data_IF_203395673496
#
_entry.id   IF_203395673496
#
_cell.length_a   1.000
_cell.length_b   1.000
_cell.length_c   1.000
_cell.angle_alpha   90.00
_cell.angle_beta   90.00
_cell.angle_gamma   90.00
#
_symmetry.space_group_name_H-M   'P 1'
#
loop_
_entity.id
_entity.type
_entity.pdbx_description
1 polymer ?
#
# COMPACT_ATOMS: atom_id res chain seq x y z
N UNK A 1 0.96 -24.66 -5.27
CA UNK A 1 1.06 -25.50 -4.37
C UNK A 1 -0.30 -26.20 -3.73
N UNK A 2 -0.17 -27.31 -4.21
CA UNK A 2 -1.77 -28.38 -4.56
C UNK A 2 -1.61 -28.46 -3.06
N UNK A 3 -2.08 -28.83 -2.19
CA UNK A 3 -1.92 -29.83 -0.44
C UNK A 3 -3.34 -29.91 -0.26
N UNK A 4 -3.86 -31.28 -1.45
CA UNK A 4 -4.96 -32.16 -0.62
C UNK A 4 -4.63 -32.97 0.21
N UNK A 5 -5.61 -32.85 1.45
CA UNK A 5 -5.46 -34.26 2.55
C UNK A 5 -6.88 -34.69 2.15
N UNK A 6 -6.82 -35.79 1.38
CA UNK A 6 -7.82 -36.54 1.26
C UNK A 6 -7.84 -38.15 2.66
N UNK A 7 -8.72 -37.41 3.62
CA UNK A 7 -8.98 -38.55 4.75
C UNK A 7 -9.63 -39.70 3.99
N UNK A 8 -9.66 -40.74 3.65
CA UNK A 8 -10.74 -41.57 3.59
C UNK A 8 -10.81 -43.03 4.40
N UNK A 9 -11.82 -42.59 5.21
CA UNK A 9 -12.86 -43.54 5.83
C UNK A 9 -13.21 -44.36 5.24
N UNK A 10 -12.58 -46.12 4.95
CA UNK A 10 -13.40 -47.10 4.41
C UNK A 10 -14.48 -47.79 5.19
N UNK A 11 -15.35 -47.11 5.00
CA UNK A 11 -16.57 -48.53 5.20
C UNK A 11 -17.41 -49.23 4.21
N UNK A 12 -16.67 -50.32 4.40
CA UNK A 12 -17.05 -51.42 3.54
C UNK A 12 -18.97 -51.71 3.98
N UNK A 13 -19.10 -50.91 3.04
CA UNK A 13 -21.00 -51.62 2.62
C UNK A 13 -21.32 -50.25 1.45
N UNK A 14 -20.90 -50.56 -0.15
CA UNK A 14 -22.19 -50.32 -0.72
C UNK A 14 -22.93 -49.43 -1.15
N UNK A 15 -22.68 -47.74 -0.24
CA UNK A 15 -23.67 -46.56 -0.10
C UNK A 15 -22.31 -45.93 -0.61
N UNK A 16 -22.80 -44.71 -2.13
CA UNK A 16 -22.04 -43.81 -2.72
C UNK A 16 -22.00 -42.59 -1.43
N UNK A 17 -20.63 -43.12 -0.75
CA UNK A 17 -20.22 -41.58 -0.08
C UNK A 17 -20.31 -40.65 -1.12
N UNK A 18 -21.25 -39.49 -0.21
CA UNK A 18 -20.82 -38.27 -1.27
C UNK A 18 -19.90 -37.64 -0.23
N UNK A 19 -18.78 -37.47 -0.59
CA UNK A 19 -17.61 -36.93 -0.43
C UNK A 19 -18.01 -35.37 -0.48
N UNK A 20 -18.23 -34.92 0.80
CA UNK A 20 -18.92 -33.83 1.15
C UNK A 20 -17.20 -33.14 1.08
N UNK A 21 -17.41 -32.07 -0.13
CA UNK A 21 -16.05 -31.34 -0.28
C UNK A 21 -16.02 -30.53 0.71
N UNK A 22 -16.00 -30.29 2.12
CA UNK A 22 -15.55 -29.55 2.85
C UNK A 22 -14.61 -28.03 2.37
N UNK A 23 -15.57 -27.01 1.92
CA UNK A 23 -14.40 -26.26 1.63
C UNK A 23 -13.98 -25.25 2.53
N UNK A 24 -12.36 -25.32 2.57
CA UNK A 24 -11.74 -24.46 3.97
C UNK A 24 -11.65 -23.11 3.03
N UNK A 25 -12.42 -22.08 3.56
CA UNK A 25 -12.24 -20.56 4.01
C UNK A 25 -10.77 -19.67 4.20
N UNK A 26 -9.82 -19.31 2.76
CA UNK A 26 -8.61 -19.01 3.00
C UNK A 26 -9.32 -17.69 3.90
N UNK A 27 -8.37 -17.09 4.83
CA UNK A 27 -8.79 -16.07 5.64
C UNK A 27 -7.18 -15.36 5.23
N UNK A 28 -6.47 -16.04 5.19
CA UNK A 28 -5.22 -15.31 5.18
C UNK A 28 -4.42 -15.62 4.20
N UNK A 29 -3.85 -14.75 3.68
CA UNK A 29 -2.84 -15.27 2.05
C UNK A 29 -1.48 -14.54 2.57
N UNK A 30 -0.25 -15.24 2.55
CA UNK A 30 0.91 -14.42 2.52
C UNK A 30 2.17 -15.25 1.77
N UNK A 31 2.26 -14.58 0.61
CA UNK A 31 2.96 -15.03 -0.54
C UNK A 31 4.68 -14.45 0.07
N UNK A 32 5.77 -15.55 0.48
CA UNK A 32 7.04 -14.91 0.73
C UNK A 32 7.69 -14.41 1.45
N UNK A 33 6.56 -14.34 2.77
CA UNK A 33 7.10 -14.09 3.87
C UNK A 33 7.91 -14.93 4.73
N UNK A 34 8.88 -13.92 5.04
CA UNK A 34 10.02 -15.14 5.05
C UNK A 34 11.15 -15.08 4.43
N UNK A 35 10.89 -15.28 3.23
CA UNK A 35 11.63 -15.46 2.10
C UNK A 35 13.21 -14.00 2.10
N UNK A 36 13.51 -13.60 2.94
CA UNK A 36 14.80 -12.11 2.82
C UNK A 36 14.21 -11.13 1.66
N UNK A 37 14.75 -11.02 0.60
CA UNK A 37 15.17 -9.94 -0.53
C UNK A 37 14.06 -10.82 -1.98
N UNK A 38 14.00 -11.80 -1.86
CA UNK A 38 12.56 -12.38 -2.89
C UNK A 38 11.37 -12.04 -2.52
N UNK A 39 10.75 -11.99 -4.00
CA UNK A 39 9.72 -11.48 -4.65
C UNK A 39 8.69 -12.51 -5.36
N UNK A 40 7.77 -12.37 -5.43
CA UNK A 40 7.09 -13.28 -6.18
C UNK A 40 6.84 -12.02 -7.72
N UNK A 41 7.31 -12.87 -8.32
CA UNK A 41 7.06 -12.14 -10.00
C UNK A 41 5.70 -11.85 -10.17
N UNK A 42 5.19 -10.29 -10.32
CA UNK A 42 3.74 -10.19 -10.04
C UNK A 42 3.06 -11.02 -10.65
N UNK A 43 3.78 -11.56 -12.04
CA UNK A 43 2.88 -12.43 -13.23
C UNK A 43 2.86 -13.99 -12.21
N UNK A 44 2.98 -14.32 -11.56
CA UNK A 44 3.08 -15.44 -10.91
C UNK A 44 1.73 -15.39 -9.72
N UNK A 45 0.58 -14.10 -9.71
CA UNK A 45 -0.08 -13.96 -9.11
C UNK A 45 -1.20 -14.53 -10.05
N UNK A 46 -1.20 -14.56 -11.22
CA UNK A 46 -2.18 -14.82 -12.51
C UNK A 46 -2.53 -16.83 -11.89
N UNK A 47 -1.71 -17.57 -11.50
CA UNK A 47 -1.71 -18.96 -10.92
C UNK A 47 -2.29 -19.12 -9.43
N UNK A 48 -2.36 -17.89 -9.14
CA UNK A 48 -3.06 -17.59 -7.62
C UNK A 48 -5.03 -17.65 -7.76
N UNK A 49 -4.60 -17.02 -8.94
CA UNK A 49 -6.23 -16.38 -9.27
C UNK A 49 -7.19 -17.80 -9.07
N UNK A 50 -7.43 -17.62 -8.01
CA UNK A 50 -9.38 -18.56 -8.09
C UNK A 50 -10.12 -17.79 -6.84
N UNK A 51 -11.47 -17.32 -8.01
CA UNK A 51 -12.43 -15.74 -7.35
C UNK A 51 -13.03 -16.33 -5.76
N UNK A 52 -13.22 -17.72 -5.83
CA UNK A 52 -13.74 -18.33 -4.45
C UNK A 52 -12.54 -17.99 -3.30
N UNK A 53 -11.44 -18.11 -3.54
CA UNK A 53 -10.87 -18.52 -2.68
C UNK A 53 -10.66 -16.74 -2.34
N UNK A 54 -10.20 -15.82 -2.90
CA UNK A 54 -10.69 -14.36 -2.78
C UNK A 54 -11.65 -13.22 -1.83
N UNK A 55 -12.59 -14.23 -2.19
CA UNK A 55 -13.74 -13.86 -1.73
C UNK A 55 -14.01 -13.76 -0.22
N UNK A 56 -13.63 -14.65 0.27
CA UNK A 56 -12.95 -14.95 1.89
C UNK A 56 -11.82 -13.96 2.22
N UNK A 57 -11.22 -13.35 1.94
CA UNK A 57 -9.79 -13.59 1.94
C UNK A 57 -10.17 -12.23 3.31
N UNK A 58 -9.02 -11.99 4.47
CA UNK A 58 -9.21 -10.96 5.20
C UNK A 58 -7.88 -10.41 5.51
N UNK A 59 -6.61 -11.29 5.36
CA UNK A 59 -5.25 -10.73 5.23
C UNK A 59 -4.44 -11.17 3.88
N UNK A 60 -4.15 -10.37 3.22
CA UNK A 60 -3.43 -10.16 1.84
C UNK A 60 -1.93 -9.85 2.35
N UNK A 61 -1.04 -10.53 2.32
CA UNK A 61 0.70 -10.15 2.08
C UNK A 61 1.51 -10.74 0.88
N UNK A 62 1.61 -9.67 0.75
CA UNK A 62 2.26 -9.73 -0.97
C UNK A 62 3.70 -9.23 -1.25
N UNK A 63 4.81 -9.86 -1.21
CA UNK A 63 6.35 -9.51 -1.75
C UNK A 63 6.10 -9.85 -3.26
N UNK A 64 6.11 -8.55 -3.87
CA UNK A 64 6.51 -8.52 -5.46
C UNK A 64 7.34 -8.22 -5.95
N UNK A 65 7.65 -8.40 -7.30
CA UNK A 65 8.82 -7.96 -8.10
C UNK A 65 8.42 -7.61 -9.84
N UNK A 66 9.00 -6.93 -10.29
CA UNK A 66 8.62 -7.27 -11.80
C UNK A 66 8.81 -8.22 -12.50
N UNK A 67 7.75 -8.70 -13.34
CA UNK A 67 8.30 -9.69 -14.32
C UNK A 67 9.33 -10.21 -14.85
N UNK A 68 9.68 -11.02 -14.69
CA UNK A 68 11.47 -11.54 -14.99
C UNK A 68 12.30 -11.01 -16.51
N UNK A 69 11.05 -10.96 -17.40
CA UNK A 69 11.70 -10.62 -18.30
C UNK A 69 10.79 -9.23 -18.83
N UNK A 70 10.62 -8.50 -17.66
CA UNK A 70 9.98 -7.17 -18.20
C UNK A 70 8.67 -6.91 -18.74
N UNK A 71 7.57 -8.43 -19.07
CA UNK A 71 6.87 -8.02 -19.34
C UNK A 71 5.93 -9.23 -19.09
N UNK A 72 4.28 -9.17 -19.02
CA UNK A 72 3.74 -10.45 -18.09
C UNK A 72 3.81 -11.48 -19.84
N UNK A 73 3.89 -13.12 -19.17
CA UNK A 73 3.41 -13.81 -19.75
C UNK A 73 1.94 -14.02 -20.67
N UNK A 74 1.83 -14.29 -21.80
CA UNK A 74 0.65 -14.05 -22.27
C UNK A 74 -0.35 -14.16 -21.38
N UNK A 75 -1.76 -14.02 -21.60
CA UNK A 75 -2.60 -13.66 -21.08
C UNK A 75 -2.84 -13.45 -19.29
N UNK A 76 -1.75 -13.97 -18.43
CA UNK A 76 -1.44 -13.69 -17.18
C UNK A 76 -1.83 -12.12 -16.36
N UNK A 77 -1.90 -10.92 -16.88
CA UNK A 77 -2.04 -10.12 -17.28
C UNK A 77 -3.23 -9.53 -16.04
N UNK A 78 -4.60 -10.33 -16.94
CA UNK A 78 -5.75 -9.35 -16.12
C UNK A 78 -5.99 -10.11 -15.13
N UNK A 79 -5.52 -11.71 -14.91
CA UNK A 79 -6.08 -11.93 -13.71
C UNK A 79 -4.68 -11.95 -12.53
N UNK A 80 -3.65 -11.20 -12.39
CA UNK A 80 -2.77 -11.28 -12.44
C UNK A 80 -2.90 -9.19 -11.11
N UNK A 81 -3.30 -8.37 -12.21
CA UNK A 81 -4.04 -6.94 -12.14
C UNK A 81 -5.14 -6.66 -11.50
N UNK A 82 -6.02 -7.76 -11.70
CA UNK A 82 -7.14 -7.98 -11.29
C UNK A 82 -7.67 -8.84 -9.54
N UNK A 83 -6.58 -9.18 -9.47
CA UNK A 83 -6.60 -10.23 -8.06
C UNK A 83 -7.47 -9.43 -6.72
N UNK A 84 -7.15 -7.93 -6.50
CA UNK A 84 -7.31 -7.19 -5.72
C UNK A 84 -9.16 -6.83 -5.85
N UNK A 85 -9.65 -6.95 -7.09
CA UNK A 85 -10.97 -7.00 -6.78
C UNK A 85 -12.03 -8.12 -6.71
N UNK A 86 -11.51 -9.29 -6.42
CA UNK A 86 -11.95 -10.24 -5.78
C UNK A 86 -11.97 -10.43 -4.46
N UNK A 87 -11.58 -9.14 -3.26
CA UNK A 87 -11.21 -9.50 -2.33
C UNK A 87 -11.81 -8.38 -1.54
N UNK A 88 -13.15 -8.75 -1.76
CA UNK A 88 -14.19 -8.19 -0.61
C UNK A 88 -14.31 -7.77 0.11
N UNK A 89 -14.15 -8.73 0.82
CA UNK A 89 -13.85 -8.86 2.80
C UNK A 89 -12.20 -8.85 3.06
N UNK A 90 -11.74 -8.12 2.21
CA UNK A 90 -9.98 -7.90 2.70
C UNK A 90 -10.05 -6.28 3.83
N UNK A 91 -9.40 -6.90 4.91
CA UNK A 91 -9.32 -5.81 5.94
C UNK A 91 -7.77 -5.53 5.99
N UNK A 92 -7.21 -6.48 5.90
CA UNK A 92 -5.56 -6.03 5.60
C UNK A 92 -4.97 -6.19 4.09
N UNK A 93 -4.01 -5.50 3.84
CA UNK A 93 -2.92 -5.75 2.53
C UNK A 93 -2.03 -4.57 3.08
N UNK A 94 -0.97 -5.95 2.92
CA UNK A 94 0.82 -5.72 2.61
C UNK A 94 0.74 -5.86 1.58
N UNK A 95 1.34 -4.59 1.05
CA UNK A 95 2.50 -4.97 -0.05
C UNK A 95 3.68 -4.26 -0.68
N UNK A 96 4.51 -4.83 -0.79
CA UNK A 96 6.07 -4.87 -0.62
C UNK A 96 5.95 -5.15 -2.32
N UNK A 97 6.99 -4.12 -2.77
CA UNK A 97 7.57 -4.22 -4.36
C UNK A 97 9.22 -4.06 -3.73
N UNK A 98 9.89 -5.08 -4.55
CA UNK A 98 11.58 -5.16 -4.73
C UNK A 98 11.60 -5.14 -6.08
N UNK A 99 12.22 -3.75 -6.51
CA UNK A 99 13.00 -3.16 -7.15
C UNK A 99 14.34 -3.84 -7.45
N UNK A 100 14.38 -4.59 -8.35
CA UNK A 100 15.61 -5.68 -8.82
C UNK A 100 16.46 -5.11 -9.87
N UNK A 101 17.39 -4.52 -9.22
CA UNK A 101 18.38 -3.77 -10.21
C UNK A 101 18.26 -1.97 -10.65
N UNK A 102 19.13 -1.53 -10.76
CA UNK A 102 19.76 -0.12 -11.03
C UNK A 102 19.67 0.23 -12.50
N UNK A 103 18.20 -0.36 -13.31
CA UNK A 103 17.40 0.86 -14.14
C UNK A 103 16.05 1.61 -13.65
N UNK A 104 16.87 2.16 -12.83
CA UNK A 104 15.67 2.42 -11.48
C UNK A 104 14.09 3.24 -12.79
N UNK A 105 14.44 4.47 -13.64
CA UNK A 105 13.66 4.46 -14.41
C UNK A 105 12.77 3.83 -14.99
N UNK A 106 13.05 3.13 -15.78
CA UNK A 106 12.22 1.99 -16.61
C UNK A 106 11.49 0.92 -15.76
N UNK A 107 12.63 0.56 -14.57
CA UNK A 107 11.70 -0.63 -13.93
C UNK A 107 10.26 0.84 -13.08
N UNK A 108 10.60 1.70 -12.47
CA UNK A 108 9.77 2.36 -12.19
C UNK A 108 8.77 2.92 -13.09
N UNK A 109 8.31 3.16 -13.95
CA UNK A 109 7.42 3.28 -15.13
C UNK A 109 6.81 2.02 -15.15
N UNK A 110 7.36 0.74 -15.26
CA UNK A 110 6.66 -0.50 -15.34
C UNK A 110 6.03 -0.88 -14.16
N UNK A 111 6.31 -0.88 -12.69
CA UNK A 111 5.82 -0.83 -11.80
C UNK A 111 4.88 0.09 -11.60
N UNK A 112 4.93 1.12 -11.98
CA UNK A 112 4.11 2.35 -11.95
C UNK A 112 2.78 1.76 -12.64
N UNK A 113 2.55 1.37 -14.19
CA UNK A 113 1.89 0.88 -14.69
C UNK A 113 1.08 -0.27 -14.02
N UNK A 114 2.17 -1.27 -13.31
CA UNK A 114 1.22 -2.42 -12.90
C UNK A 114 0.45 -2.07 -11.66
N UNK A 115 0.90 -1.61 -10.84
CA UNK A 115 -0.03 -1.25 -9.62
C UNK A 115 -1.15 -0.05 -10.00
N UNK A 116 -1.16 0.55 -11.07
CA UNK A 116 -2.34 1.41 -11.41
C UNK A 116 -3.21 0.58 -11.87
N UNK A 117 -2.92 -0.16 -12.99
CA UNK A 117 -3.91 -1.14 -13.53
C UNK A 117 -4.37 -2.27 -11.81
N UNK A 118 -3.42 -2.60 -11.23
CA UNK A 118 -4.19 -3.37 -9.95
C UNK A 118 -4.97 -2.83 -9.19
N UNK A 119 -4.80 -1.51 -9.17
CA UNK A 119 -5.78 -0.57 -8.67
C UNK A 119 -6.67 0.17 -9.05
N UNK A 120 -6.88 -0.34 -10.35
CA UNK A 120 -8.24 0.52 -11.02
C UNK A 120 -9.26 -0.18 -10.92
N UNK A 121 -9.97 0.59 -10.75
CA UNK A 121 -11.91 -0.29 -10.05
C UNK A 121 -11.82 -1.22 -8.78
N UNK A 122 -10.75 -1.04 -8.18
CA UNK A 122 -10.56 -1.46 -6.74
C UNK A 122 -11.43 -1.15 -5.82
N UNK A 123 -12.30 -1.74 -4.97
CA UNK A 123 -13.15 -1.85 -4.33
C UNK A 123 -12.88 -2.54 -3.00
N UNK A 124 -12.55 -1.64 -1.71
CA UNK A 124 -12.23 -2.85 -0.60
C UNK A 124 -12.93 -2.47 0.86
N UNK A 125 -13.95 -2.46 0.67
CA UNK A 125 -15.02 -1.46 1.82
C UNK A 125 -14.69 -2.13 3.12
N UNK A 126 -14.07 -3.13 3.18
CA UNK A 126 -13.47 -3.63 4.46
C UNK A 126 -12.32 -3.03 4.86
N UNK A 127 -11.71 -2.61 4.30
CA UNK A 127 -10.05 -2.26 4.23
C UNK A 127 -9.96 -1.62 5.65
N UNK A 128 -9.10 -2.08 6.42
CA UNK A 128 -9.03 -0.98 7.81
C UNK A 128 -7.25 -0.55 7.95
N UNK A 129 -6.69 -1.82 7.15
CA UNK A 129 -4.77 -1.35 7.06
C UNK A 129 -4.46 -1.95 6.36
N UNK A 130 -3.41 -1.04 5.40
CA UNK A 130 -2.73 -0.83 4.47
C UNK A 130 -1.68 -0.61 4.70
N UNK A 131 -0.41 -1.12 4.10
CA UNK A 131 0.96 -1.17 4.22
C UNK A 131 1.22 -1.09 2.54
N UNK A 132 2.17 -0.02 2.26
CA UNK A 132 2.62 -0.50 0.84
C UNK A 132 4.19 -0.09 0.87
N UNK A 133 4.65 -0.62 0.20
CA UNK A 133 6.63 -0.53 0.33
C UNK A 133 7.53 -0.73 -0.65
N UNK A 134 8.17 -0.04 -1.82
CA UNK A 134 8.79 -0.09 -2.57
C UNK A 134 8.13 0.07 -3.54
N UNK A 135 7.18 1.04 -3.73
CA UNK A 135 6.22 0.70 -5.22
C UNK A 135 6.43 2.02 -5.83
N UNK A 136 6.42 2.01 -7.05
CA UNK A 136 6.36 3.40 -7.84
C UNK A 136 4.95 3.54 -8.44
N UNK A 137 3.73 4.74 -8.21
CA UNK A 137 2.55 4.65 -8.54
C UNK A 137 2.26 6.31 -8.77
N UNK A 138 0.94 6.35 -9.50
CA UNK A 138 0.72 8.24 -9.89
C UNK A 138 -0.57 7.85 -8.63
N UNK A 139 0.24 9.63 -8.70
CA UNK A 139 -0.97 10.72 -7.69
C UNK A 139 -2.85 9.77 -7.85
N UNK A 140 -3.34 9.57 -9.26
CA UNK A 140 -4.15 9.37 -9.18
C UNK A 140 -4.65 7.77 -8.54
N UNK A 141 -3.86 6.99 -8.68
CA UNK A 141 -3.89 6.29 -8.16
C UNK A 141 -4.31 5.55 -6.62
N UNK A 142 -3.24 6.28 -5.81
CA UNK A 142 -3.44 6.62 -4.57
C UNK A 142 -4.49 7.39 -4.23
N UNK A 143 -5.23 8.12 -4.65
CA UNK A 143 -5.89 9.17 -4.33
C UNK A 143 -7.34 8.37 -4.39
N UNK A 144 -7.41 7.88 -5.88
CA UNK A 144 -8.33 6.86 -6.17
C UNK A 144 -8.74 5.74 -4.60
N UNK A 145 -7.41 4.89 -4.30
CA UNK A 145 -7.29 3.99 -3.57
C UNK A 145 -8.08 4.22 -2.33
N UNK A 146 -7.34 5.82 -1.95
CA UNK A 146 -7.71 6.07 -0.57
C UNK A 146 -9.65 6.80 -0.20
N UNK A 147 -9.95 7.09 -1.61
CA UNK A 147 -11.11 7.58 -1.45
C UNK A 147 -11.97 6.61 -1.27
N UNK A 148 -11.64 5.43 -1.44
CA UNK A 148 -12.97 4.05 -2.10
C UNK A 148 -12.57 3.31 -0.55
N UNK A 149 -11.61 3.58 -0.18
CA UNK A 149 -11.26 3.16 1.34
C UNK A 149 -11.00 3.86 2.75
N UNK A 150 -12.40 4.61 3.18
CA UNK A 150 -12.99 5.55 3.93
C UNK A 150 -12.68 4.96 5.51
N UNK A 151 -12.57 3.45 5.24
CA UNK A 151 -12.51 2.48 6.85
C UNK A 151 -10.55 2.59 7.23
N UNK A 152 -9.78 3.23 6.36
CA UNK A 152 -9.06 2.95 6.33
C UNK A 152 -8.33 3.30 8.07
N UNK A 153 -7.82 2.30 9.00
CA UNK A 153 -7.73 3.23 10.33
C UNK A 153 -5.92 3.29 10.61
N UNK A 154 -5.52 2.02 9.96
CA UNK A 154 -3.80 2.24 10.02
C UNK A 154 -3.32 2.33 8.69
N UNK A 155 -2.46 3.13 8.10
CA UNK A 155 -1.89 3.35 7.10
C UNK A 155 -0.30 3.29 7.66
N UNK A 156 0.83 2.58 6.61
CA UNK A 156 2.04 2.85 6.39
C UNK A 156 2.21 2.76 5.02
N UNK A 157 3.10 3.54 4.64
CA UNK A 157 3.75 4.11 3.20
C UNK A 157 5.31 4.42 3.54
N UNK A 158 6.02 3.16 2.68
CA UNK A 158 7.52 3.54 2.50
C UNK A 158 7.63 3.62 1.80
N UNK A 159 8.89 4.16 0.67
CA UNK A 159 9.58 3.80 -0.04
C UNK A 159 8.95 4.12 -1.48
N UNK A 160 7.85 4.93 -1.35
CA UNK A 160 6.97 5.21 -2.63
C UNK A 160 7.71 6.64 -3.11
N UNK A 161 7.57 6.05 -4.74
CA UNK A 161 8.04 6.68 -5.86
C UNK A 161 6.51 7.45 -6.53
N UNK A 162 6.45 8.30 -6.18
CA UNK A 162 4.94 9.17 -6.51
C UNK A 162 5.53 9.64 -8.20
N UNK A 163 4.09 9.80 -9.22
CA UNK A 163 4.17 10.41 -10.14
C UNK A 163 2.85 11.71 -9.68
N UNK A 164 3.41 12.33 -9.42
CA UNK A 164 2.66 13.59 -9.76
C UNK A 164 2.98 14.44 -7.93
N UNK A 165 2.07 14.11 -7.15
CA UNK A 165 2.69 15.45 -5.82
C UNK A 165 1.92 14.65 -4.54
N UNK A 166 2.88 14.77 -3.53
CA UNK A 166 2.33 14.25 -2.32
C UNK A 166 1.52 15.00 -1.68
N UNK A 167 1.60 16.45 -2.08
CA UNK A 167 0.01 17.27 -0.99
C UNK A 167 -1.40 17.13 -1.58
N UNK A 168 -1.41 16.04 -2.53
CA UNK A 168 -2.78 15.73 -2.78
C UNK A 168 -3.50 14.92 -2.24
N UNK A 169 -2.41 13.88 -2.22
CA UNK A 169 -2.24 12.06 -1.71
C UNK A 169 -2.53 12.91 -0.03
N UNK A 170 -1.39 13.66 0.47
CA UNK A 170 -2.12 14.14 1.85
C UNK A 170 -3.68 14.82 2.37
N UNK A 171 -3.74 15.63 1.27
CA UNK A 171 -4.91 16.59 1.64
C UNK A 171 -6.13 15.56 1.63
N UNK A 172 -6.00 14.41 0.75
CA UNK A 172 -7.24 13.03 0.43
C UNK A 172 -6.79 12.44 1.58
N UNK A 173 -5.64 12.02 2.14
CA UNK A 173 -6.23 11.52 3.54
C UNK A 173 -6.51 11.86 4.70
N UNK A 174 -6.40 13.54 4.78
CA UNK A 174 -6.46 14.20 5.97
C UNK A 174 -8.26 14.43 6.23
N UNK A 175 -8.79 14.50 4.81
CA UNK A 175 -10.40 14.88 4.41
C UNK A 175 -11.21 13.80 4.21
N UNK A 176 -10.83 12.76 3.67
CA UNK A 176 -11.22 11.16 2.90
C UNK A 176 -11.14 10.32 4.29
N UNK A 177 -10.31 9.81 5.16
CA UNK A 177 -10.12 9.02 6.64
C UNK A 177 -10.15 9.36 7.38
N UNK A 178 -11.25 9.78 7.83
CA UNK A 178 -12.18 9.93 9.05
C UNK A 178 -11.55 9.10 10.63
N UNK A 179 -11.64 7.95 10.03
CA UNK A 179 -11.10 6.63 10.86
C UNK A 179 -9.45 6.27 11.21
N UNK A 180 -9.05 7.32 10.27
CA UNK A 180 -7.47 7.13 10.45
C UNK A 180 -6.89 7.59 11.85
N UNK A 181 -6.09 6.87 12.46
CA UNK A 181 -5.61 6.85 13.93
C UNK A 181 -4.05 6.33 13.71
N UNK A 182 -3.57 5.41 12.91
CA UNK A 182 -2.18 5.41 12.75
C UNK A 182 -1.52 6.05 11.52
N UNK A 183 -0.89 6.88 11.13
CA UNK A 183 -0.39 7.50 9.81
C UNK A 183 1.21 7.25 10.10
N UNK A 184 1.80 6.31 9.34
CA UNK A 184 3.34 6.10 8.88
C UNK A 184 4.18 6.69 8.31
N UNK A 185 4.85 7.18 7.76
CA UNK A 185 5.03 7.64 6.28
C UNK A 185 6.80 7.64 6.59
N UNK A 186 7.25 6.79 5.47
CA UNK A 186 8.90 6.65 5.32
C UNK A 186 9.62 6.98 3.68
N UNK A 187 10.39 7.36 4.09
CA UNK A 187 11.24 7.78 2.13
C UNK A 187 10.54 7.84 1.44
N UNK A 188 9.43 8.84 0.88
CA UNK A 188 8.76 8.91 0.27
C UNK A 188 9.23 9.88 -1.01
N UNK A 189 9.34 9.67 -1.93
CA UNK A 189 9.80 10.27 -3.24
C UNK A 189 8.87 10.97 -4.18
N UNK A 190 9.08 11.92 -4.95
CA UNK A 190 7.87 12.85 -6.05
C UNK A 190 9.61 12.32 -7.25
N UNK A 191 9.40 13.89 -7.28
CA UNK A 191 10.66 13.48 -8.59
C UNK A 191 12.19 13.60 -7.50
N UNK A 192 12.35 14.07 -6.52
CA UNK A 192 13.12 13.57 -4.89
C UNK A 192 12.96 13.10 -3.99
N UNK A 193 13.45 12.60 -3.06
CA UNK A 193 13.00 12.70 -1.55
C UNK A 193 12.40 14.15 -0.87
N UNK A 194 11.28 13.53 -0.26
CA UNK A 194 10.91 14.42 0.39
C UNK A 194 11.05 14.71 1.71
N UNK A 195 11.05 15.64 2.81
CA UNK A 195 11.66 15.87 3.99
C UNK A 195 10.05 16.47 5.14
N UNK A 196 9.98 15.73 5.69
CA UNK A 196 8.88 16.45 6.94
C UNK A 196 9.36 17.20 7.89
N UNK A 197 8.69 17.99 7.84
CA UNK A 197 8.58 19.07 9.49
C UNK A 197 8.48 18.33 10.80
N UNK A 198 9.46 17.81 11.55
CA UNK A 198 9.53 17.23 12.69
C UNK A 198 8.73 18.00 13.42
N UNK A 199 7.55 17.25 13.90
CA UNK A 199 6.59 17.59 15.44
C UNK A 199 7.84 18.17 16.59
N UNK A 200 8.18 18.94 16.93
CA UNK A 200 8.94 19.55 18.23
C UNK A 200 8.10 18.86 19.50
N UNK A 201 8.45 18.41 20.34
CA UNK A 201 7.98 18.69 21.80
C UNK A 201 8.51 20.32 21.90
N UNK A 202 8.19 21.34 22.52
CA UNK A 202 8.05 22.33 23.23
C UNK A 202 9.54 22.78 23.64
N UNK A 203 10.20 21.57 24.60
CA UNK A 203 10.88 21.84 25.43
C UNK A 203 12.41 21.83 24.85
N UNK A 204 12.53 21.31 22.96
CA UNK A 204 13.91 21.03 22.04
C UNK A 204 13.81 21.99 21.16
N UNK A 205 14.77 23.16 21.73
CA UNK A 205 15.73 23.90 20.45
C UNK A 205 15.01 25.09 20.27
N UNK A 206 15.80 26.33 20.69
CA UNK A 206 15.96 27.51 20.24
C UNK A 206 15.75 27.89 18.62
N UNK A 207 16.21 26.91 17.69
CA UNK A 207 16.53 27.32 16.59
C UNK A 207 16.61 26.26 15.04
N UNK A 208 15.15 27.04 14.28
CA UNK A 208 14.93 26.45 12.55
C UNK A 208 14.31 25.19 12.52
N UNK A 209 13.90 24.88 11.44
CA UNK A 209 12.71 23.60 11.38
C UNK A 209 13.77 22.49 11.55
N UNK A 210 13.44 21.57 12.08
CA UNK A 210 13.84 20.00 11.56
C UNK A 210 13.39 19.36 10.41
N UNK A 211 13.98 18.81 9.86
CA UNK A 211 13.58 17.85 8.41
C UNK A 211 13.75 16.30 9.17
N UNK A 212 12.73 15.38 8.76
CA UNK A 212 13.23 13.93 9.28
C UNK A 212 12.58 13.41 7.68
N UNK A 213 13.07 12.26 7.67
CA UNK A 213 12.58 11.24 6.12
C UNK A 213 11.88 10.41 6.77
N UNK A 214 11.30 10.39 7.93
CA UNK A 214 9.87 9.33 8.19
C UNK A 214 9.57 10.33 9.52
N UNK A 215 8.17 9.90 9.74
CA UNK A 215 7.17 10.29 10.60
C UNK A 215 6.39 9.36 10.71
N UNK A 216 5.56 9.21 12.17
CA UNK A 216 4.34 8.07 12.77
C UNK A 216 4.02 9.77 13.65
N UNK A 217 2.59 9.38 13.13
CA UNK A 217 1.55 9.95 13.96
C UNK A 217 0.08 9.02 14.28
N UNK A 218 -0.27 9.84 15.43
CA UNK A 218 -1.41 8.43 16.12
C UNK A 218 -2.46 9.69 16.07
N UNK A 219 -3.54 8.89 16.90
CA UNK A 219 -5.46 9.66 17.11
C UNK A 219 -5.64 10.60 15.66
N UNK A 220 -6.14 11.97 16.59
CA UNK A 220 -6.29 12.89 15.81
C UNK A 220 -5.15 13.35 14.92
N UNK A 221 -3.86 13.43 15.34
CA UNK A 221 -2.57 13.96 14.51
C UNK A 221 -2.31 12.92 13.12
N UNK A 222 -2.86 11.96 13.24
CA UNK A 222 -2.65 10.86 11.85
C UNK A 222 -3.64 11.71 10.65
N UNK A 223 -4.54 12.20 10.97
CA UNK A 223 -5.21 12.96 10.17
C UNK A 223 -4.95 14.24 9.97
N UNK A 224 -4.16 15.08 10.44
CA UNK A 224 -3.46 16.22 10.29
C UNK A 224 -2.79 16.52 8.63
N UNK A 225 -2.97 17.47 8.23
CA UNK A 225 -2.01 17.50 7.17
C UNK A 225 -0.85 17.89 7.02
N UNK A 226 -0.14 16.73 6.48
CA UNK A 226 1.41 16.17 6.61
C UNK A 226 2.48 18.05 5.80
N UNK A 227 2.64 18.21 6.52
CA UNK A 227 3.69 19.64 6.00
C UNK A 227 5.68 19.24 5.74
N UNK A 228 5.67 19.06 4.54
CA UNK A 228 7.19 18.56 3.71
C UNK A 228 7.60 19.39 2.78
N UNK A 229 8.68 19.00 2.46
CA UNK A 229 9.25 20.02 1.54
C UNK A 229 10.09 19.20 0.93
N UNK A 230 10.25 19.20 -0.79
CA UNK A 230 11.23 18.26 -1.70
C UNK A 230 12.37 19.09 -1.07
N UNK A 231 13.55 17.85 -1.51
CA UNK A 231 14.92 17.43 -1.37
C UNK A 231 15.46 17.99 -2.51
N UNK A 232 15.71 19.22 -2.60
CA UNK A 232 16.61 19.99 -3.81
C UNK A 232 18.50 19.52 -4.19
N UNK A 233 19.01 19.49 -4.87
CA UNK A 233 20.65 19.26 -4.54
C UNK A 233 21.07 20.39 -4.15
N UNK A 234 22.26 20.46 -3.35
CA UNK A 234 22.91 21.34 -2.58
C UNK A 234 22.29 23.02 -3.52
N UNK A 235 21.99 23.78 -2.53
CA UNK A 235 22.05 24.95 -2.46
C UNK A 235 20.60 25.82 -2.76
N UNK A 236 19.49 25.69 -2.74
CA UNK A 236 18.30 26.09 -3.18
C UNK A 236 17.01 25.55 -2.67
N UNK A 237 16.89 25.23 -1.21
CA UNK A 237 15.06 25.09 -1.07
C UNK A 237 14.00 25.72 -1.93
N UNK A 238 13.05 25.06 -3.04
CA UNK A 238 12.06 26.41 -3.20
C UNK A 238 10.41 25.34 -2.31
N UNK A 239 9.96 26.43 -1.81
CA UNK A 239 8.62 26.37 -1.11
C UNK A 239 8.57 25.29 0.27
N UNK A 240 8.88 25.62 0.80
CA UNK A 240 8.03 25.21 2.74
C UNK A 240 6.26 25.77 1.54
N UNK A 241 5.70 25.12 1.50
CA UNK A 241 4.16 25.55 1.66
C UNK A 241 3.40 25.52 3.08
N UNK A 242 4.03 26.63 3.44
CA UNK A 242 2.74 27.20 4.23
C UNK A 242 1.60 27.86 3.81
N UNK A 243 -0.04 27.21 5.02
CA UNK A 243 -1.19 28.00 4.65
C UNK A 243 -0.84 29.59 3.50
N UNK A 244 -1.08 29.70 2.21
CA UNK A 244 -1.99 30.32 1.77
C UNK A 244 -3.38 30.93 2.28
N UNK A 245 -3.00 31.94 3.90
CA UNK A 245 -4.14 31.94 3.88
C UNK A 245 -3.32 33.50 5.27
N UNK A 246 -3.17 34.70 5.01
CA UNK A 246 -2.41 35.66 5.56
C UNK A 246 -2.65 36.00 6.83
N UNK A 247 -1.70 36.38 7.61
CA UNK A 247 -2.06 36.90 9.10
C UNK A 247 -1.16 36.04 9.88
N UNK A 248 0.01 36.51 10.55
CA UNK A 248 0.67 36.09 11.65
C UNK A 248 -0.77 35.45 12.78
N UNK A 249 -0.55 33.70 12.43
CA UNK A 249 -0.82 32.85 14.42
C UNK A 249 -1.08 31.49 13.83
N UNK A 250 -0.41 31.33 14.34
CA UNK A 250 0.24 29.60 14.72
C UNK A 250 -1.14 29.49 15.62
N UNK A 251 -1.99 28.93 15.50
CA UNK A 251 -3.24 28.98 16.09
C UNK A 251 -3.23 26.96 16.14
N UNK A 252 -2.54 27.34 17.84
CA UNK A 252 -2.14 25.77 18.78
C UNK A 252 -3.90 25.57 19.39
N UNK A 253 -4.72 25.02 18.70
CA UNK A 253 -6.26 24.67 19.14
C UNK A 253 -5.70 23.78 20.55
N UNK A 254 -6.69 24.64 21.76
CA UNK A 254 -6.34 23.36 22.87
C UNK A 254 -7.31 22.02 23.11
N UNK A 255 -7.50 21.06 23.83
CA UNK A 255 -8.00 19.72 23.93
C UNK A 255 -9.07 19.26 23.29
#
# INVERSE_FOLDING_TARGET
METYMESSSVDDRGRGSCVTRQRVRLRCLSCFEGLGRYGLPVEGLASLFDTEVFSGLRELRLKLSEPLNGQFSHGTREEACGILRNCTELQKLDNTWYTVSGHERAALTRTRRIFNEMMQDVSLPQLNRIELSGLAVSESALTTLFSGCVRIKCMRLNHIHLDGCFRNVFECIATKLEDLDELTLGDLFEHKRIEFVALKSPSQCPSGDTFVTSITRFGRDARNLVAYRVRLAKGKACSVHPHATGGDRLVYGPP
#
